data_IF_753794441096
#
_entry.id   IF_753794441096
#
_cell.length_a   1.000
_cell.length_b   1.000
_cell.length_c   1.000
_cell.angle_alpha   90.00
_cell.angle_beta   90.00
_cell.angle_gamma   90.00
#
_symmetry.space_group_name_H-M   'P 1'
#
loop_
_entity.id
_entity.type
_entity.pdbx_description
1 polymer ?
#
# COMPACT_ATOMS: atom_id res chain seq x y z
N UNK A 1 11.56 -34.26 18.47
CA UNK A 1 11.47 -33.48 17.68
C UNK A 1 9.75 -33.72 17.01
N UNK A 2 8.65 -32.75 17.53
CA UNK A 2 7.22 -33.06 17.03
C UNK A 2 7.16 -33.00 15.85
N UNK A 3 6.76 -33.79 15.16
CA UNK A 3 6.31 -33.23 13.45
C UNK A 3 5.55 -32.36 13.79
N UNK A 4 5.47 -31.01 13.34
CA UNK A 4 4.61 -29.91 13.29
C UNK A 4 3.68 -30.56 11.69
N UNK A 5 2.49 -31.09 11.82
CA UNK A 5 1.81 -31.08 11.26
C UNK A 5 0.87 -30.07 10.40
N UNK A 6 1.72 -29.54 9.07
CA UNK A 6 1.34 -28.23 8.18
C UNK A 6 0.22 -28.57 7.80
N UNK A 7 -0.95 -27.63 8.11
CA UNK A 7 -2.44 -27.74 8.09
C UNK A 7 -2.49 -27.84 6.75
N UNK A 8 -3.41 -28.67 6.11
CA UNK A 8 -3.63 -29.34 4.68
C UNK A 8 -4.88 -27.80 3.88
N UNK A 9 -4.31 -27.70 2.87
CA UNK A 9 -5.20 -26.80 1.91
C UNK A 9 -6.12 -26.34 2.46
N UNK A 10 -7.41 -27.52 2.67
CA UNK A 10 -8.26 -27.84 2.80
C UNK A 10 -9.00 -26.79 4.36
N UNK A 11 -7.82 -26.76 5.12
CA UNK A 11 -8.04 -26.41 6.91
C UNK A 11 -8.71 -25.05 6.14
N UNK A 12 -7.17 -24.49 5.39
CA UNK A 12 -7.32 -22.83 5.09
C UNK A 12 -8.41 -22.37 4.91
N UNK A 13 -9.32 -23.15 3.96
CA UNK A 13 -10.25 -23.25 3.39
C UNK A 13 -11.60 -23.14 4.52
N UNK A 14 -11.63 -23.94 5.50
CA UNK A 14 -12.56 -24.33 6.45
C UNK A 14 -12.42 -23.30 8.20
N UNK A 15 -11.04 -22.30 7.54
CA UNK A 15 -11.34 -21.59 8.76
C UNK A 15 -12.74 -20.23 8.88
N UNK A 16 -13.22 -19.70 9.75
CA UNK A 16 -14.06 -18.79 9.99
C UNK A 16 -14.39 -17.82 7.92
N UNK A 17 -15.48 -18.78 7.69
CA UNK A 17 -15.73 -18.25 6.21
C UNK A 17 -16.38 -17.12 6.63
N UNK A 18 -17.13 -16.63 7.49
CA UNK A 18 -17.90 -15.01 7.29
C UNK A 18 -17.00 -13.99 7.76
N UNK A 19 -15.93 -14.26 8.44
CA UNK A 19 -14.80 -13.06 8.49
C UNK A 19 -13.81 -13.15 7.12
N UNK A 20 -13.55 -14.38 6.76
CA UNK A 20 -13.21 -14.14 5.39
C UNK A 20 -14.28 -13.50 4.38
N UNK A 21 -15.28 -13.63 3.98
CA UNK A 21 -16.06 -13.13 3.39
C UNK A 21 -16.00 -11.32 3.66
N UNK A 22 -15.74 -11.30 4.73
CA UNK A 22 -15.91 -9.91 5.04
C UNK A 22 -14.49 -8.99 4.81
N UNK A 23 -13.58 -9.95 4.62
CA UNK A 23 -12.58 -9.30 4.74
C UNK A 23 -12.17 -9.38 3.25
N UNK A 24 -13.02 -10.07 2.13
CA UNK A 24 -12.60 -10.12 0.52
C UNK A 24 -13.48 -8.55 0.48
N UNK A 25 -14.66 -8.58 0.97
CA UNK A 25 -15.20 -7.94 0.38
C UNK A 25 -14.53 -6.29 0.88
N UNK A 26 -14.30 -6.37 1.92
CA UNK A 26 -12.83 -5.17 2.12
C UNK A 26 -11.65 -4.64 1.23
N UNK A 27 -11.07 -6.02 0.67
CA UNK A 27 -10.42 -5.69 -0.45
C UNK A 27 -11.02 -5.76 -1.44
N UNK A 28 -11.95 -5.88 -2.08
CA UNK A 28 -12.25 -5.19 -3.53
C UNK A 28 -12.64 -3.90 -3.39
N UNK A 29 -12.97 -3.48 -2.07
CA UNK A 29 -13.23 -1.81 -1.76
C UNK A 29 -12.16 -1.17 -2.13
N UNK A 30 -11.25 -1.76 -1.12
CA UNK A 30 -9.76 -1.04 -1.19
C UNK A 30 -9.10 -1.44 -2.78
N UNK A 31 -9.31 -2.24 -3.66
CA UNK A 31 -9.02 -2.21 -4.97
C UNK A 31 -9.56 -1.39 -5.93
N UNK A 32 -10.95 -0.81 -5.49
CA UNK A 32 -11.61 0.12 -6.44
C UNK A 32 -10.33 0.93 -6.77
N UNK A 33 -10.53 1.77 -7.97
CA UNK A 33 -9.72 2.89 -8.22
C UNK A 33 -9.89 4.19 -7.96
N UNK A 34 -8.88 4.89 -8.04
CA UNK A 34 -8.72 6.00 -7.31
C UNK A 34 -9.46 7.19 -8.22
N UNK A 35 -10.13 7.90 -7.81
CA UNK A 35 -11.11 8.95 -8.37
C UNK A 35 -9.96 9.80 -9.71
N UNK A 36 -10.33 9.79 -10.90
CA UNK A 36 -9.20 10.27 -11.83
C UNK A 36 -9.02 11.33 -11.34
N UNK A 37 -9.55 13.03 -11.23
CA UNK A 37 -9.41 13.96 -10.39
C UNK A 37 -8.25 14.08 -9.86
N UNK A 38 -7.82 13.23 -8.45
CA UNK A 38 -6.49 13.21 -8.03
C UNK A 38 -5.76 12.65 -8.53
N UNK A 39 -5.68 12.13 -9.74
CA UNK A 39 -4.27 11.60 -10.31
C UNK A 39 -3.43 12.43 -10.73
N UNK A 40 -2.52 12.83 -10.38
CA UNK A 40 -1.50 14.24 -11.24
C UNK A 40 -0.25 13.15 -11.64
N UNK A 41 0.91 13.90 -12.37
CA UNK A 41 1.79 13.57 -12.95
C UNK A 41 2.96 14.17 -12.00
N UNK A 42 3.97 13.59 -11.84
CA UNK A 42 4.87 13.86 -11.24
C UNK A 42 5.81 14.58 -11.83
N UNK A 43 5.84 15.84 -11.04
CA UNK A 43 6.91 17.26 -11.72
C UNK A 43 7.99 16.58 -12.09
N UNK A 44 8.81 15.67 -11.36
CA UNK A 44 10.14 15.54 -11.70
C UNK A 44 11.26 14.44 -12.49
N UNK A 45 9.34 13.24 -12.71
CA UNK A 45 9.55 11.86 -12.96
C UNK A 45 8.63 11.93 -14.15
N UNK A 46 9.17 11.77 -15.71
CA UNK A 46 8.20 11.57 -16.52
C UNK A 46 7.70 10.68 -17.39
N UNK A 47 6.15 10.47 -16.96
CA UNK A 47 5.56 9.65 -17.01
C UNK A 47 4.98 8.48 -15.41
N UNK A 48 5.39 8.97 -14.96
CA UNK A 48 4.93 8.38 -13.26
C UNK A 48 3.54 9.62 -12.85
N UNK A 49 2.85 8.89 -12.30
CA UNK A 49 1.58 9.63 -11.72
C UNK A 49 1.59 9.53 -10.25
N UNK A 50 1.01 9.88 -9.54
CA UNK A 50 0.82 10.15 -8.36
C UNK A 50 -0.65 10.86 -7.61
N UNK A 51 -0.85 10.66 -6.57
CA UNK A 51 -1.84 10.94 -5.60
C UNK A 51 -1.08 12.23 -4.17
N UNK A 52 -1.83 13.62 -4.12
CA UNK A 52 -1.19 14.07 -3.97
C UNK A 52 -1.58 14.14 -1.96
N UNK A 53 -0.63 14.01 -1.50
CA UNK A 53 -0.88 13.62 0.13
C UNK A 53 -1.98 13.40 0.79
N UNK A 54 -2.71 14.97 1.01
CA UNK A 54 -3.69 15.62 1.16
C UNK A 54 -5.01 14.72 1.36
N UNK A 55 -4.96 13.99 -0.24
CA UNK A 55 -5.62 13.38 -0.73
C UNK A 55 -5.69 11.99 -0.24
N UNK A 56 -4.52 11.14 0.45
CA UNK A 56 -4.52 10.07 0.54
C UNK A 56 -4.26 10.01 2.36
N UNK A 57 -4.01 11.04 2.89
CA UNK A 57 -4.31 11.59 4.46
C UNK A 57 -6.18 11.48 4.65
N UNK A 58 -6.88 12.04 3.56
CA UNK A 58 -8.59 11.92 3.27
C UNK A 58 -8.41 11.21 3.34
N UNK A 59 -8.40 9.96 2.72
CA UNK A 59 -8.84 8.33 2.29
C UNK A 59 -8.78 7.86 3.75
N UNK A 60 -7.46 7.64 4.34
CA UNK A 60 -7.23 7.57 5.40
C UNK A 60 -8.03 7.21 6.42
N UNK A 61 -8.61 8.91 6.72
CA UNK A 61 -9.46 9.30 7.67
C UNK A 61 -10.58 8.69 7.80
N UNK A 62 -11.04 8.97 6.19
CA UNK A 62 -12.51 8.82 5.91
C UNK A 62 -13.43 7.15 5.78
N UNK A 63 -11.68 6.00 5.35
CA UNK A 63 -12.18 4.40 5.54
C UNK A 63 -11.61 4.31 6.56
N UNK A 64 -10.56 4.92 7.62
CA UNK A 64 -10.24 4.01 8.73
C UNK A 64 -10.92 4.72 9.88
N UNK A 65 -11.07 5.87 9.93
CA UNK A 65 -11.25 6.98 10.99
C UNK A 65 -9.90 7.37 12.18
N UNK A 66 -8.96 6.19 12.26
CA UNK A 66 -8.41 6.06 13.23
C UNK A 66 -7.36 5.66 12.75
N UNK A 67 -5.91 5.94 12.25
CA UNK A 67 -4.64 6.04 11.84
C UNK A 67 -3.76 6.79 12.23
N UNK A 68 -2.80 6.20 12.61
CA UNK A 68 -1.34 7.17 13.06
C UNK A 68 0.15 6.77 12.12
N UNK A 69 0.69 7.68 12.36
CA UNK A 69 2.00 7.50 11.81
C UNK A 69 3.13 7.23 13.06
N UNK A 70 4.08 6.31 12.73
CA UNK A 70 4.98 6.20 13.28
C UNK A 70 6.45 6.24 12.59
N UNK A 71 7.74 7.29 12.78
CA UNK A 71 8.65 6.93 12.10
C UNK A 71 9.36 6.06 12.80
N UNK A 72 9.83 5.35 11.96
CA UNK A 72 10.93 4.46 12.39
C UNK A 72 12.59 4.89 12.19
N UNK A 73 12.58 5.34 11.39
CA UNK A 73 14.05 6.00 11.31
C UNK A 73 14.37 7.02 10.23
N UNK A 74 14.85 8.29 10.32
CA UNK A 74 15.55 8.65 9.43
C UNK A 74 16.59 8.82 9.50
N UNK A 75 17.23 8.84 7.61
CA UNK A 75 18.19 8.61 7.71
C UNK A 75 18.91 9.77 7.22
N UNK A 76 20.56 9.89 6.88
CA UNK A 76 20.49 10.52 4.87
C UNK A 76 21.68 9.64 4.61
N UNK A 77 21.32 9.34 3.33
CA UNK A 77 21.81 8.08 2.24
C UNK A 77 22.67 8.74 1.48
N UNK A 78 23.35 8.93 1.09
CA UNK A 78 24.34 9.07 -0.20
C UNK A 78 24.02 11.08 0.22
N UNK A 79 23.21 11.53 -0.85
CA UNK A 79 22.77 13.25 -0.66
C UNK A 79 21.67 13.53 -0.65
N UNK A 80 20.25 12.27 -0.35
CA UNK A 80 18.99 11.83 0.46
C UNK A 80 18.57 11.86 1.28
N UNK A 81 17.84 12.55 2.27
CA UNK A 81 17.38 12.27 3.56
C UNK A 81 16.36 10.93 2.71
N UNK A 82 16.20 9.85 3.55
CA UNK A 82 15.39 8.67 3.69
C UNK A 82 14.79 8.22 4.60
N UNK A 83 13.40 8.54 4.65
CA UNK A 83 12.48 8.21 5.86
C UNK A 83 11.98 6.71 6.05
N UNK A 84 11.42 6.11 7.24
CA UNK A 84 11.35 4.98 6.70
C UNK A 84 10.08 4.93 7.92
N UNK A 85 8.39 4.80 7.99
CA UNK A 85 7.38 5.04 8.31
C UNK A 85 6.71 3.98 8.58
N UNK A 86 6.33 3.98 9.64
CA UNK A 86 5.07 2.70 9.65
C UNK A 86 3.76 3.26 9.80
N UNK A 87 2.68 3.23 8.74
CA UNK A 87 1.34 3.70 9.15
C UNK A 87 0.42 2.38 9.88
N UNK A 88 0.02 3.21 11.01
CA UNK A 88 -0.80 2.21 11.43
C UNK A 88 -2.06 2.50 11.37
N UNK A 89 -3.42 1.62 10.74
CA UNK A 89 -4.82 2.08 10.98
C UNK A 89 -5.71 1.15 11.34
N UNK A 90 -6.58 1.71 11.86
CA UNK A 90 -7.36 0.25 12.72
C UNK A 90 -8.70 -0.33 12.12
N UNK A 91 -8.45 -1.48 11.15
CA UNK A 91 -9.37 -1.82 10.65
C UNK A 91 -10.86 -1.55 10.95
N UNK A 92 -11.33 -1.41 9.90
CA UNK A 92 -12.85 -1.57 10.19
C UNK A 92 -13.81 -2.91 10.09
N UNK A 93 -13.23 -3.91 10.30
CA UNK A 93 -14.13 -5.32 10.21
C UNK A 93 -14.24 -6.15 11.57
N UNK A 94 -12.78 -5.50 12.42
CA UNK A 94 -12.60 -6.22 13.30
C UNK A 94 -11.76 -5.51 14.53
N UNK A 95 -11.37 -4.05 14.77
CA UNK A 95 -11.22 -3.02 15.40
C UNK A 95 -9.64 -3.34 15.60
N UNK A 96 -9.31 -3.75 15.39
CA UNK A 96 -7.42 -4.66 14.83
C UNK A 96 -6.55 -3.40 14.50
N UNK A 97 -5.75 -3.01 15.09
CA UNK A 97 -4.78 -2.55 14.46
C UNK A 97 -3.88 -2.89 13.92
N UNK A 98 -3.76 -2.93 12.11
CA UNK A 98 -3.02 -3.01 11.34
C UNK A 98 -1.70 -2.38 11.09
N UNK A 99 -1.05 -2.70 10.03
CA UNK A 99 0.02 -1.71 9.68
C UNK A 99 0.36 -2.15 8.41
N UNK A 100 1.44 -0.80 7.35
CA UNK A 100 1.92 -1.24 6.55
C UNK A 100 3.23 -0.05 6.77
N UNK A 101 4.39 -0.55 6.26
CA UNK A 101 5.30 0.07 6.63
C UNK A 101 5.59 0.52 5.08
N UNK A 102 6.13 2.15 5.01
CA UNK A 102 6.41 2.94 4.12
C UNK A 102 8.30 3.38 4.03
N UNK A 103 8.91 3.20 2.83
CA UNK A 103 9.92 3.91 2.20
C UNK A 103 9.43 5.40 1.51
N UNK A 104 10.34 6.50 2.13
CA UNK A 104 10.46 7.61 0.94
C UNK A 104 11.74 8.32 1.31
N UNK A 105 12.32 8.64 -0.24
CA UNK A 105 13.45 9.34 -0.57
C UNK A 105 13.55 10.25 -0.92
N UNK A 106 14.10 11.23 -0.69
CA UNK A 106 14.53 12.62 -1.58
C UNK A 106 15.77 13.63 -1.43
N UNK A 107 15.94 13.72 -2.46
CA UNK A 107 17.50 14.24 -2.56
C UNK A 107 17.79 15.74 -2.08
N UNK A 108 18.90 15.87 -1.12
CA UNK A 108 19.29 17.19 -0.42
C UNK A 108 19.86 18.10 -1.88
N UNK A 109 19.16 19.26 -1.77
CA UNK A 109 19.48 20.02 -3.00
C UNK A 109 20.61 20.91 -2.75
N UNK A 110 21.59 20.38 -3.97
CA UNK A 110 22.97 21.83 -3.84
C UNK A 110 22.61 23.03 -4.91
N UNK A 111 23.60 23.80 -5.13
CA UNK A 111 23.05 24.70 -5.75
C UNK A 111 23.91 24.54 -7.15
N UNK A 112 23.00 25.60 -8.39
CA UNK A 112 23.05 24.64 -9.89
C UNK A 112 24.41 24.92 -10.39
N UNK A 113 24.86 23.82 -11.06
CA UNK A 113 26.42 23.16 -11.12
C UNK A 113 27.44 22.77 -10.23
N UNK A 114 26.78 22.54 -9.31
CA UNK A 114 27.60 22.05 -7.93
C UNK A 114 27.21 20.31 -8.19
N UNK A 115 27.88 19.70 -7.71
CA UNK A 115 27.97 18.22 -7.63
C UNK A 115 27.02 17.75 -6.68
N UNK A 116 26.23 16.88 -7.13
CA UNK A 116 25.51 15.99 -5.64
C UNK A 116 25.64 15.48 -4.69
N UNK A 117 26.69 15.51 -4.06
CA UNK A 117 27.73 15.06 -3.38
C UNK A 117 28.37 16.53 -2.64
N UNK A 118 28.33 17.75 -3.17
CA UNK A 118 28.98 18.98 -2.17
C UNK A 118 28.22 19.66 -1.34
N UNK A 119 29.33 19.26 0.03
CA UNK A 119 28.14 19.61 0.97
C UNK A 119 28.41 21.11 1.48
N UNK A 120 29.83 21.86 0.63
CA UNK A 120 29.72 23.22 0.68
C UNK A 120 28.56 24.07 0.06
N UNK A 121 28.13 23.35 -1.14
CA UNK A 121 27.11 23.89 -1.83
C UNK A 121 25.72 23.36 -1.85
N UNK A 122 25.48 22.88 -0.55
CA UNK A 122 24.10 22.53 -0.05
C UNK A 122 23.26 23.61 0.72
N UNK A 123 22.32 24.04 -0.37
CA UNK A 123 21.34 24.81 0.13
C UNK A 123 20.86 24.90 1.84
N UNK A 124 20.35 25.60 2.11
CA UNK A 124 20.58 26.06 3.54
C UNK A 124 19.39 25.42 4.22
N UNK A 125 18.28 25.48 2.78
CA UNK A 125 17.44 25.20 3.67
C UNK A 125 16.59 23.74 2.31
N UNK A 126 18.11 23.07 2.09
CA UNK A 126 17.93 21.68 1.88
C UNK A 126 17.35 20.83 2.82
N UNK A 127 17.87 20.28 3.74
CA UNK A 127 17.05 19.54 4.66
C UNK A 127 15.72 19.46 5.52
N UNK A 128 15.46 20.54 5.45
CA UNK A 128 13.78 21.13 5.96
C UNK A 128 13.42 20.87 4.74
N UNK A 129 13.25 20.93 3.45
CA UNK A 129 12.47 20.71 2.17
C UNK A 129 13.09 19.03 2.50
N UNK A 130 14.00 18.47 2.15
CA UNK A 130 13.96 16.80 1.75
C UNK A 130 13.21 15.98 2.91
N UNK A 131 13.63 16.38 4.13
CA UNK A 131 12.99 15.65 5.26
C UNK A 131 11.52 15.60 5.08
N UNK A 132 10.71 16.52 5.36
CA UNK A 132 9.17 16.53 5.49
C UNK A 132 9.03 15.65 4.00
N UNK A 133 9.43 16.13 3.00
CA UNK A 133 8.97 15.52 1.43
C UNK A 133 9.56 13.87 1.84
N UNK A 134 10.41 13.18 2.26
CA UNK A 134 10.52 12.30 1.84
C UNK A 134 9.78 11.15 3.17
N UNK A 135 9.06 12.27 4.29
CA UNK A 135 8.26 11.39 4.77
C UNK A 135 6.92 11.10 4.16
N UNK A 136 6.83 12.42 3.32
CA UNK A 136 5.13 12.27 2.59
C UNK A 136 5.63 10.87 2.06
N UNK A 137 6.47 10.94 1.01
CA UNK A 137 6.35 9.89 0.36
C UNK A 137 6.38 8.78 0.70
N UNK A 138 6.71 8.19 2.21
CA UNK A 138 7.02 7.02 3.15
C UNK A 138 5.14 7.10 3.39
N UNK A 139 4.99 7.75 4.03
CA UNK A 139 3.27 7.50 4.47
C UNK A 139 2.87 7.24 3.10
N UNK A 140 2.59 7.87 1.95
CA UNK A 140 1.94 7.48 0.45
C UNK A 140 2.65 6.14 0.22
N UNK A 141 3.85 5.10 0.42
CA UNK A 141 4.24 4.12 -0.40
C UNK A 141 3.74 2.98 0.85
N UNK A 142 3.16 3.57 2.31
CA UNK A 142 2.97 2.90 3.14
C UNK A 142 1.42 2.70 2.43
N UNK A 143 0.58 3.55 2.51
CA UNK A 143 -0.53 3.52 2.42
C UNK A 143 -1.24 3.18 0.45
N UNK A 144 0.02 2.73 -0.53
CA UNK A 144 -0.53 2.46 -1.45
C UNK A 144 -0.58 0.45 -1.20
N UNK A 145 0.47 0.03 -0.31
CA UNK A 145 0.32 -1.10 0.20
C UNK A 145 -1.08 -1.50 0.49
N UNK A 146 -2.03 -0.68 1.00
CA UNK A 146 -3.46 -1.03 1.09
C UNK A 146 -4.13 -1.63 0.40
N UNK A 147 -4.24 -0.84 -0.80
CA UNK A 147 -5.24 -1.26 -1.77
C UNK A 147 -4.78 0.05 -3.16
N UNK A 148 -5.46 -0.46 -3.94
CA UNK A 148 -5.75 0.83 -5.47
C UNK A 148 -6.30 2.14 -5.20
N UNK A 149 -6.57 1.92 -4.12
CA UNK A 149 -7.76 3.38 -4.09
C UNK A 149 -6.77 3.84 -2.96
N UNK A 150 -5.22 3.80 -2.90
CA UNK A 150 -4.23 4.33 -2.56
C UNK A 150 -3.57 5.04 -3.59
N UNK A 151 -3.67 4.46 -4.99
CA UNK A 151 -2.60 4.35 -6.07
C UNK A 151 -1.64 2.91 -6.50
N UNK A 152 -1.77 1.97 -5.32
CA UNK A 152 -0.84 0.92 -5.47
C UNK A 152 -0.41 0.38 -6.96
N UNK A 153 -1.75 0.47 -8.12
CA UNK A 153 -1.63 0.02 -9.53
C UNK A 153 -1.13 0.98 -10.52
N UNK A 154 -1.39 2.55 -10.07
CA UNK A 154 -1.15 3.79 -10.94
C UNK A 154 -0.04 3.50 -11.91
N UNK A 155 1.21 3.10 -11.63
CA UNK A 155 2.18 3.21 -11.94
C UNK A 155 2.89 1.56 -12.60
N UNK A 156 1.78 0.87 -12.90
CA UNK A 156 2.13 -0.58 -13.20
C UNK A 156 1.23 -0.60 -14.31
N UNK A 157 2.07 -1.90 -15.18
CA UNK A 157 1.67 -2.09 -16.44
C UNK A 157 0.86 -3.57 -16.51
N UNK A 158 0.82 -4.25 -15.81
CA UNK A 158 -0.33 -5.34 -15.56
C UNK A 158 -1.21 -4.79 -14.60
N UNK A 159 -2.60 -5.05 -14.95
CA UNK A 159 -3.32 -4.61 -13.58
C UNK A 159 -4.25 -5.71 -12.92
N UNK A 160 -3.97 -6.35 -11.78
CA UNK A 160 -4.67 -7.93 -11.48
C UNK A 160 -6.12 -6.75 -11.13
N UNK A 161 -7.26 -7.51 -11.71
CA UNK A 161 -9.12 -6.85 -10.86
C UNK A 161 -8.95 -8.17 -9.65
N UNK A 162 -9.55 -7.48 -8.82
CA UNK A 162 -9.78 -7.88 -7.49
C UNK A 162 -11.33 -8.31 -7.87
N UNK A 163 -12.22 -7.77 -8.95
CA UNK A 163 -13.37 -8.61 -8.64
C UNK A 163 -14.02 -10.11 -8.82
N UNK A 164 -13.00 -10.91 -9.10
CA UNK A 164 -12.88 -11.92 -9.03
C UNK A 164 -13.28 -12.97 -7.38
N UNK A 165 -12.95 -11.74 -6.03
CA UNK A 165 -12.91 -12.16 -4.76
C UNK A 165 -14.34 -12.56 -4.95
N UNK A 166 -15.24 -11.52 -5.46
CA UNK A 166 -16.46 -11.81 -4.79
C UNK A 166 -17.43 -13.04 -5.57
N UNK A 167 -16.65 -13.57 -6.47
CA UNK A 167 -17.56 -14.89 -6.86
C UNK A 167 -16.76 -16.04 -6.36
N UNK A 168 -17.47 -16.81 -5.16
CA UNK A 168 -18.57 -17.79 -5.33
C UNK A 168 -19.16 -18.26 -3.96
N UNK A 169 -20.52 -18.04 -4.11
CA UNK A 169 -21.38 -18.04 -3.67
C UNK A 169 -21.92 -18.89 -4.63
N UNK A 170 -21.47 -19.33 -5.39
CA UNK A 170 -22.09 -20.42 -6.38
C UNK A 170 -22.30 -22.16 -5.44
N UNK A 171 -23.23 -22.42 -5.62
CA UNK A 171 -24.01 -23.82 -4.88
C UNK A 171 -22.68 -24.85 -4.79
N UNK A 172 -22.22 -25.23 -3.60
CA UNK A 172 -21.13 -26.21 -3.55
C UNK A 172 -21.30 -27.27 -3.80
N UNK A 173 -22.63 -27.77 -4.55
CA UNK A 173 -23.88 -29.06 -4.73
C UNK A 173 -23.04 -29.33 -6.36
N UNK A 174 -23.18 -27.95 -7.36
CA UNK A 174 -22.27 -28.51 -8.91
C UNK A 174 -21.28 -28.60 -9.16
N UNK A 175 -20.53 -27.70 -7.97
CA UNK A 175 -18.74 -28.35 -8.55
C UNK A 175 -18.34 -29.71 -7.89
N UNK A 176 -19.05 -29.75 -6.70
CA UNK A 176 -18.41 -30.54 -6.56
C UNK A 176 -19.16 -32.04 -7.05
N UNK A 177 -20.26 -31.86 -7.73
CA UNK A 177 -20.68 -32.98 -9.07
C UNK A 177 -19.70 -32.81 -10.60
N UNK A 178 -19.11 -31.64 -10.63
CA UNK A 178 -18.18 -31.56 -11.49
C UNK A 178 -16.83 -32.68 -12.28
N UNK A 179 -16.30 -31.84 -10.40
CA UNK A 179 -15.25 -32.69 -10.20
C UNK A 179 -15.38 -34.10 -9.65
N UNK A 180 -16.37 -34.98 -9.63
CA UNK A 180 -16.58 -36.35 -9.13
C UNK A 180 -17.30 -37.09 -10.40
N UNK A 181 -17.84 -36.44 -11.95
CA UNK A 181 -18.24 -36.80 -12.73
C UNK A 181 -17.72 -36.73 -14.40
N UNK A 182 -16.38 -36.61 -14.08
CA UNK A 182 -14.98 -36.46 -14.99
C UNK A 182 -14.89 -37.79 -15.04
N UNK A 183 -15.12 -38.72 -14.58
CA UNK A 183 -14.87 -40.13 -15.36
C UNK A 183 -16.25 -41.31 -15.18
N UNK A 184 -16.34 -41.64 -16.84
CA UNK A 184 -16.90 -42.23 -17.65
C UNK A 184 -16.62 -41.71 -19.03
#
# INVERSE_FOLDING_TARGET
MEKKNLPAIQDLYKGDLELKETQNELNVLLNQPPAPAWIKSHPFAKGVKYIPIERIEYLLTRLFLQWRVEIKSTQIIANSCVVTVRLHYQNITDNDWSWQDGIGAMAIQTDKGSGAMDWNATKSDAVMKAAPAAESYAIKDAAEKIGKIFGKDLNRKDEIGYDMLLGKVVNKEEKLNEFFNEEK
#
